data_IF_903952773670
#
_entry.id   IF_903952773670
#
_cell.length_a   1.000
_cell.length_b   1.000
_cell.length_c   1.000
_cell.angle_alpha   90.00
_cell.angle_beta   90.00
_cell.angle_gamma   90.00
#
_symmetry.space_group_name_H-M   'P 1'
#
loop_
_entity.id
_entity.type
_entity.pdbx_description
1 polymer ?
#
# COMPACT_ATOMS: atom_id res chain seq x y z
N UNK A 1 -2.69 -7.49 -32.90
CA UNK A 1 -2.72 -6.29 -32.41
C UNK A 1 -3.62 -6.18 -31.60
N UNK A 2 -3.72 -6.19 -30.03
CA UNK A 2 -4.71 -5.47 -29.07
C UNK A 2 -5.07 -4.19 -28.95
N UNK A 3 -5.96 -3.45 -29.09
CA UNK A 3 -6.04 -2.25 -29.09
C UNK A 3 -6.68 -1.96 -27.59
N UNK A 4 -5.38 -1.02 -27.39
CA UNK A 4 -5.52 -0.55 -26.22
C UNK A 4 -7.08 0.40 -26.07
N UNK A 5 -7.80 -0.25 -25.61
CA UNK A 5 -9.12 0.68 -24.85
C UNK A 5 -9.00 1.49 -23.96
N UNK A 6 -9.04 2.87 -24.42
CA UNK A 6 -8.74 3.90 -22.87
C UNK A 6 -9.98 4.44 -22.87
N UNK A 7 -10.63 4.21 -21.63
CA UNK A 7 -11.54 4.82 -21.06
C UNK A 7 -11.22 6.26 -20.15
N UNK A 8 -12.31 7.02 -20.72
CA UNK A 8 -12.58 8.92 -19.63
C UNK A 8 -13.29 8.26 -18.39
N UNK A 9 -12.44 8.94 -17.11
CA UNK A 9 -13.21 8.82 -15.72
C UNK A 9 -12.87 10.40 -15.58
N UNK A 10 -14.32 10.93 -15.34
CA UNK A 10 -14.62 12.04 -14.52
C UNK A 10 -14.04 12.11 -13.01
N UNK A 11 -12.89 13.18 -12.84
CA UNK A 11 -11.92 13.27 -11.25
C UNK A 11 -12.79 14.45 -10.72
N UNK A 12 -12.92 14.51 -10.04
CA UNK A 12 -13.08 15.82 -8.91
C UNK A 12 -11.99 15.67 -7.65
N UNK A 13 -11.03 17.13 -8.31
CA UNK A 13 -10.24 17.18 -7.52
C UNK A 13 -10.18 18.50 -6.42
N UNK A 14 -9.68 18.47 -5.01
CA UNK A 14 -9.72 19.74 -4.79
C UNK A 14 -8.51 20.34 -5.11
N UNK A 15 -8.78 21.93 -5.26
CA UNK A 15 -7.37 23.03 -6.18
C UNK A 15 -6.53 22.97 -6.21
N UNK A 16 -6.26 22.78 -4.51
CA UNK A 16 -4.25 22.75 -3.68
C UNK A 16 -4.49 20.94 -4.53
N UNK A 17 -4.50 19.96 -4.37
CA UNK A 17 -4.42 18.85 -5.01
C UNK A 17 -4.08 18.93 -6.42
N UNK A 18 -4.87 19.46 -7.36
CA UNK A 18 -4.74 19.95 -8.67
C UNK A 18 -3.52 20.43 -9.35
N UNK A 19 -3.01 21.39 -8.77
CA UNK A 19 -2.15 22.67 -8.93
C UNK A 19 -0.97 22.02 -8.11
N UNK A 20 -0.76 20.86 -7.00
CA UNK A 20 0.36 20.42 -6.97
C UNK A 20 0.76 19.28 -7.78
N UNK A 21 -0.37 18.39 -8.22
CA UNK A 21 -0.06 17.28 -9.16
C UNK A 21 0.15 18.07 -10.73
N UNK A 22 -0.29 18.95 -11.26
CA UNK A 22 0.11 20.03 -12.40
C UNK A 22 1.55 20.36 -12.24
N UNK A 23 2.38 21.06 -11.09
CA UNK A 23 3.39 21.69 -10.90
C UNK A 23 4.51 20.06 -11.16
N UNK A 24 4.41 18.74 -10.08
CA UNK A 24 4.73 17.88 -9.92
C UNK A 24 4.76 17.23 -11.79
N UNK A 25 3.90 17.09 -12.21
CA UNK A 25 4.13 16.77 -14.03
C UNK A 25 4.65 17.63 -15.01
N UNK A 26 4.40 19.05 -14.47
CA UNK A 26 5.46 19.69 -14.99
C UNK A 26 7.15 19.65 -14.67
N UNK A 27 7.41 19.33 -13.54
CA UNK A 27 8.61 18.68 -13.29
C UNK A 27 9.34 17.84 -13.79
N UNK A 28 8.51 16.78 -14.17
CA UNK A 28 8.27 15.38 -14.81
C UNK A 28 8.36 15.32 -16.03
N UNK A 29 7.93 16.77 -16.68
CA UNK A 29 7.98 16.87 -17.84
C UNK A 29 6.81 16.07 -19.09
N UNK A 30 5.83 15.77 -17.88
CA UNK A 30 5.04 14.53 -18.51
C UNK A 30 3.15 16.09 -18.50
N UNK A 31 2.60 15.28 -19.55
CA UNK A 31 1.30 16.35 -19.37
C UNK A 31 0.37 15.31 -17.86
N UNK A 32 -0.76 16.48 -17.22
CA UNK A 32 -0.96 16.05 -15.81
C UNK A 32 -1.85 15.07 -16.15
N UNK A 33 -2.47 14.44 -17.52
CA UNK A 33 -3.19 12.94 -17.15
C UNK A 33 -2.10 11.98 -17.39
N UNK A 34 -1.14 12.02 -18.31
CA UNK A 34 -0.12 10.69 -18.20
C UNK A 34 0.51 10.70 -16.60
N UNK A 35 0.70 11.97 -15.79
CA UNK A 35 1.12 11.78 -14.58
C UNK A 35 0.64 11.21 -13.55
N UNK A 36 -0.89 11.33 -13.71
CA UNK A 36 -1.99 10.37 -13.07
C UNK A 36 -1.86 9.25 -13.16
N UNK A 37 -1.90 8.69 -14.73
CA UNK A 37 -1.93 7.20 -15.02
C UNK A 37 -1.03 6.51 -14.68
N UNK A 38 0.28 7.33 -14.05
CA UNK A 38 1.41 6.54 -13.66
C UNK A 38 1.04 6.66 -12.11
N UNK A 39 0.80 7.80 -11.63
CA UNK A 39 0.61 7.37 -10.09
C UNK A 39 -0.65 6.26 -9.58
N UNK A 40 -1.57 6.37 -10.72
CA UNK A 40 -2.49 4.95 -9.97
C UNK A 40 -2.06 3.53 -10.67
N UNK A 41 -1.40 3.42 -11.56
CA UNK A 41 -0.41 2.27 -11.72
C UNK A 41 0.39 2.03 -10.72
N UNK A 42 1.20 2.98 -10.46
CA UNK A 42 2.11 2.96 -8.52
C UNK A 42 1.15 2.70 -8.10
N UNK A 43 0.23 2.98 -7.55
CA UNK A 43 -0.57 3.09 -6.19
C UNK A 43 -1.12 1.32 -6.64
N UNK A 44 -1.44 0.73 -7.54
CA UNK A 44 -1.75 -0.92 -7.88
C UNK A 44 -1.02 -1.69 -7.41
N UNK A 45 0.55 -1.28 -8.34
CA UNK A 45 1.24 -2.13 -7.95
C UNK A 45 2.43 -1.97 -6.75
N UNK A 46 1.67 -0.89 -6.08
CA UNK A 46 2.43 -1.15 -4.22
C UNK A 46 1.24 -1.89 -3.82
N UNK A 47 -0.20 -2.00 -3.74
CA UNK A 47 -1.20 -2.96 -3.15
C UNK A 47 -1.03 -4.29 -3.76
N UNK A 48 -1.19 -4.80 -5.01
CA UNK A 48 -0.62 -5.74 -5.21
C UNK A 48 0.73 -6.59 -4.92
N UNK A 49 1.79 -5.58 -4.79
CA UNK A 49 3.07 -6.19 -4.83
C UNK A 49 2.77 -6.70 -2.95
N UNK A 50 2.59 -5.62 -2.40
CA UNK A 50 2.38 -6.04 -0.78
C UNK A 50 1.85 -7.46 -0.50
N UNK A 51 0.53 -7.44 -1.22
CA UNK A 51 -0.18 -8.29 -0.89
C UNK A 51 0.27 -9.84 -1.55
N UNK A 52 0.81 -9.77 -2.63
CA UNK A 52 1.67 -10.76 -3.37
C UNK A 52 2.99 -11.48 -2.27
N UNK A 53 3.71 -10.59 -1.96
CA UNK A 53 5.02 -10.90 -1.05
C UNK A 53 4.38 -11.03 0.43
N UNK A 54 3.27 -10.46 1.29
CA UNK A 54 2.63 -11.30 2.44
C UNK A 54 2.38 -12.77 1.90
N UNK A 55 1.40 -13.05 1.09
CA UNK A 55 1.11 -14.58 0.14
C UNK A 55 2.32 -15.22 -0.07
N UNK A 56 3.24 -14.84 -0.61
CA UNK A 56 4.64 -15.91 -0.64
C UNK A 56 5.05 -15.74 0.43
N UNK A 57 5.48 -15.11 1.43
CA UNK A 57 6.22 -14.68 2.67
C UNK A 57 5.63 -15.93 3.32
N UNK A 58 4.04 -15.51 3.55
CA UNK A 58 3.36 -16.76 4.18
C UNK A 58 3.77 -18.23 4.59
N UNK A 59 4.34 -18.63 2.77
CA UNK A 59 4.66 -20.07 3.14
C UNK A 59 3.54 -21.03 3.07
N UNK A 60 3.68 -21.76 3.91
CA UNK A 60 2.71 -22.86 4.16
C UNK A 60 2.10 -22.57 6.19
N UNK A 61 2.11 -21.33 6.07
CA UNK A 61 1.95 -20.90 7.45
C UNK A 61 0.54 -20.83 7.88
N UNK A 62 -0.21 -21.22 8.71
CA UNK A 62 -1.44 -21.55 9.07
C UNK A 62 -2.38 -20.76 10.57
N UNK A 63 -3.34 -20.43 10.34
CA UNK A 63 -3.89 -19.88 11.09
C UNK A 63 -3.66 -20.40 12.43
N UNK A 64 -3.02 -19.96 13.92
CA UNK A 64 -2.77 -20.70 14.78
C UNK A 64 -1.19 -20.83 15.05
N UNK A 65 -0.61 -20.92 14.09
CA UNK A 65 1.14 -21.14 14.25
C UNK A 65 1.75 -20.34 14.78
N UNK A 66 1.40 -19.11 14.95
CA UNK A 66 2.03 -17.91 15.51
C UNK A 66 1.36 -18.42 17.12
N UNK A 67 0.45 -18.55 17.43
CA UNK A 67 -0.56 -18.71 18.65
C UNK A 67 0.23 -19.91 19.53
N UNK A 68 0.79 -20.83 18.78
CA UNK A 68 1.15 -22.51 19.00
C UNK A 68 2.81 -22.11 19.77
N UNK A 69 3.27 -20.87 19.07
CA UNK A 69 4.49 -20.33 19.58
C UNK A 69 4.76 -19.62 20.70
N UNK A 70 3.29 -18.70 21.03
CA UNK A 70 3.42 -17.56 21.89
C UNK A 70 2.84 -18.56 23.40
N UNK A 71 2.08 -19.44 23.31
CA UNK A 71 1.82 -20.60 24.19
C UNK A 71 3.27 -21.17 24.69
N UNK A 72 4.36 -21.14 23.82
CA UNK A 72 5.80 -21.67 24.96
C UNK A 72 6.58 -20.44 25.78
N UNK A 73 5.91 -18.98 25.94
CA UNK A 73 6.37 -18.23 26.29
C UNK A 73 6.17 -18.37 27.81
N UNK A 74 6.68 -17.99 28.84
CA UNK A 74 6.02 -18.08 30.40
C UNK A 74 4.73 -17.28 30.38
N UNK A 75 3.79 -17.42 31.57
CA UNK A 75 2.90 -16.86 32.11
C UNK A 75 3.78 -15.84 33.16
N UNK A 76 4.10 -14.77 32.74
CA UNK A 76 5.01 -13.73 33.95
C UNK A 76 4.35 -12.64 33.98
N UNK A 77 4.31 -11.93 34.55
CA UNK A 77 4.39 -10.26 34.40
C UNK A 77 5.18 -9.20 33.51
N UNK A 78 4.77 -8.86 33.17
CA UNK A 78 5.68 -7.60 31.75
C UNK A 78 6.46 -7.31 32.37
N UNK A 79 7.56 -6.72 31.95
CA UNK A 79 9.06 -6.30 32.37
C UNK A 79 8.39 -4.69 32.62
N UNK A 80 8.79 -3.74 33.73
CA UNK A 80 8.82 -2.82 33.92
C UNK A 80 8.40 -1.67 32.94
N UNK A 81 9.09 -1.91 31.93
CA UNK A 81 9.40 -1.03 30.72
C UNK A 81 8.36 -1.75 29.49
N UNK A 82 8.23 -2.86 29.83
CA UNK A 82 6.91 -3.22 28.56
C UNK A 82 5.47 -2.87 29.19
N UNK A 83 5.30 -2.31 29.99
CA UNK A 83 4.04 -2.29 30.97
C UNK A 83 3.23 -1.33 30.20
N UNK A 84 2.36 -1.47 29.81
CA UNK A 84 0.94 -0.85 29.20
C UNK A 84 0.52 0.63 30.76
N UNK A 85 0.63 1.37 30.46
CA UNK A 85 0.29 2.75 31.58
C UNK A 85 -0.99 2.44 31.52
N UNK A 86 -2.26 2.38 32.39
CA UNK A 86 -3.16 2.76 32.49
C UNK A 86 -4.12 4.37 31.78
#
# INVERSE_FOLDING_TARGET
>A
MTQTQRYKYPLQLPQSLKETAARLAHEDGVSLNQWIVSAVAQKIGAVETAADFLKAHAGAARRGDLTRLLDRAPDAPPMPQDAIKD
#
